data_IF_356750260698
#
_entry.id   IF_356750260698
#
_cell.length_a   1.000
_cell.length_b   1.000
_cell.length_c   1.000
_cell.angle_alpha   90.00
_cell.angle_beta   90.00
_cell.angle_gamma   90.00
#
_symmetry.space_group_name_H-M   'P 1'
#
loop_
_entity.id
_entity.type
_entity.pdbx_description
1 polymer ?
#
# COMPACT_ATOMS: atom_id res chain seq x y z
N UNK A 1 9.52 -16.61 -5.02
CA UNK A 1 9.82 -15.53 -4.14
C UNK A 1 10.29 -16.09 -3.00
N UNK A 2 11.26 -15.51 -2.36
CA UNK A 2 11.64 -16.03 -1.12
C UNK A 2 10.52 -15.78 0.02
N UNK A 3 9.90 -17.08 0.85
CA UNK A 3 8.84 -16.43 1.67
C UNK A 3 9.20 -17.70 3.25
N UNK A 4 8.32 -18.03 3.70
CA UNK A 4 7.98 -18.94 4.93
C UNK A 4 8.59 -20.64 4.49
N UNK A 5 8.16 -20.77 3.44
CA UNK A 5 8.62 -22.28 3.03
C UNK A 5 10.31 -22.10 2.84
N UNK A 6 10.77 -20.87 2.19
CA UNK A 6 12.39 -20.89 1.90
C UNK A 6 13.27 -20.36 2.83
N UNK A 7 12.24 -19.50 3.86
CA UNK A 7 13.45 -18.86 4.93
C UNK A 7 13.57 -19.11 6.02
N UNK A 8 14.53 -19.32 6.67
CA UNK A 8 14.88 -19.76 8.35
C UNK A 8 13.79 -19.23 9.01
N UNK A 9 13.06 -20.01 10.03
CA UNK A 9 12.28 -19.57 11.22
C UNK A 9 13.28 -18.70 12.17
N UNK A 10 14.95 -18.29 12.04
CA UNK A 10 15.34 -17.81 12.99
C UNK A 10 16.52 -17.84 12.14
N UNK A 11 17.00 -16.35 12.52
CA UNK A 11 18.50 -16.06 12.10
C UNK A 11 19.81 -15.36 12.92
N UNK A 12 20.59 -15.83 12.79
CA UNK A 12 21.95 -14.93 14.07
C UNK A 12 22.02 -13.79 12.89
N UNK A 13 21.76 -12.96 14.32
CA UNK A 13 22.36 -11.09 14.08
C UNK A 13 23.47 -10.55 15.18
N UNK A 14 24.46 -10.81 14.97
CA UNK A 14 25.67 -10.48 15.39
C UNK A 14 26.03 -8.83 15.54
N UNK A 15 27.22 -8.35 16.57
CA UNK A 15 27.16 -7.33 16.10
C UNK A 15 27.68 -6.70 14.90
N UNK A 16 28.59 -7.59 14.46
CA UNK A 16 29.36 -7.72 13.35
C UNK A 16 28.80 -8.47 12.02
N UNK A 17 27.88 -9.01 11.95
CA UNK A 17 27.32 -9.87 10.94
C UNK A 17 26.06 -10.23 10.66
N UNK A 18 25.36 -10.62 10.07
CA UNK A 18 24.21 -11.31 9.85
C UNK A 18 23.62 -12.08 8.96
N UNK A 19 23.14 -13.46 9.20
CA UNK A 19 23.29 -14.99 8.84
C UNK A 19 22.27 -14.70 7.44
N UNK A 20 22.31 -14.99 6.16
CA UNK A 20 21.34 -15.29 5.14
C UNK A 20 20.41 -15.94 5.50
N UNK A 21 19.21 -15.56 5.32
CA UNK A 21 17.80 -15.73 5.81
C UNK A 21 17.05 -16.90 4.79
N UNK A 22 18.14 -17.50 4.28
CA UNK A 22 17.56 -18.46 3.03
C UNK A 22 17.79 -20.30 4.06
N UNK A 23 16.87 -21.18 3.67
CA UNK A 23 17.39 -22.50 4.23
C UNK A 23 18.23 -23.05 3.86
N UNK A 24 19.23 -23.52 4.33
CA UNK A 24 20.63 -24.32 3.99
C UNK A 24 21.38 -23.78 3.56
N UNK A 25 20.98 -22.32 4.05
CA UNK A 25 22.58 -21.44 3.42
C UNK A 25 23.23 -20.95 4.43
N UNK A 26 24.54 -21.04 4.48
CA UNK A 26 25.82 -21.03 6.22
C UNK A 26 26.14 -19.57 5.42
N UNK A 27 26.17 -18.87 4.75
CA UNK A 27 26.66 -17.29 4.09
C UNK A 27 26.24 -16.66 5.58
N UNK A 28 27.46 -15.48 5.60
CA UNK A 28 27.09 -14.60 6.91
C UNK A 28 27.11 -13.17 6.03
N UNK A 29 26.68 -11.98 6.04
CA UNK A 29 27.41 -10.67 5.19
C UNK A 29 27.87 -9.81 6.55
N UNK A 30 28.30 -8.65 6.18
CA UNK A 30 28.70 -7.66 7.41
C UNK A 30 27.36 -6.90 7.72
N UNK A 31 26.94 -6.46 8.74
CA UNK A 31 25.77 -5.81 9.32
C UNK A 31 25.53 -4.83 8.82
N UNK A 32 24.22 -4.23 8.33
CA UNK A 32 24.16 -3.44 7.82
C UNK A 32 23.41 -2.20 9.34
N UNK A 33 23.47 -1.27 9.37
CA UNK A 33 23.29 -0.04 10.20
C UNK A 33 22.81 1.18 9.50
N UNK A 34 21.37 1.67 10.84
CA UNK A 34 20.59 2.46 10.07
C UNK A 34 20.31 2.91 8.96
N UNK A 35 20.40 2.35 7.92
CA UNK A 35 19.70 2.72 6.26
C UNK A 35 20.25 1.41 5.53
N UNK A 36 19.13 0.52 4.73
CA UNK A 36 19.44 0.06 3.63
C UNK A 36 19.94 0.44 2.25
N UNK A 37 21.46 -0.09 2.41
CA UNK A 37 22.20 -0.38 1.09
C UNK A 37 22.36 -1.45 0.50
N UNK A 38 22.74 -1.24 -0.87
CA UNK A 38 22.76 -2.51 -1.84
C UNK A 38 24.57 -2.53 -2.38
N UNK A 39 25.19 -2.78 -1.34
CA UNK A 39 26.43 -2.89 -1.07
C UNK A 39 26.94 -4.20 -1.64
N UNK A 40 27.85 -5.04 -2.20
CA UNK A 40 28.24 -6.07 -2.40
C UNK A 40 28.70 -6.77 -0.88
N UNK A 41 29.38 -6.17 0.16
CA UNK A 41 29.79 -6.87 1.54
C UNK A 41 28.35 -7.08 2.23
N UNK A 42 26.72 -6.49 1.75
CA UNK A 42 25.87 -7.27 1.93
C UNK A 42 25.07 -8.24 1.96
N UNK A 43 25.40 -8.38 0.37
CA UNK A 43 25.23 -9.54 -0.44
C UNK A 43 25.41 -10.82 -0.30
N UNK A 44 24.49 -12.02 -0.18
CA UNK A 44 25.15 -13.11 -0.22
C UNK A 44 25.41 -13.67 -1.72
N UNK A 45 26.67 -14.15 -1.52
CA UNK A 45 26.92 -14.69 -3.00
C UNK A 45 25.82 -16.02 -4.01
N UNK A 46 25.20 -16.83 -2.48
CA UNK A 46 24.86 -18.08 -3.13
C UNK A 46 23.25 -16.87 -3.88
N UNK A 47 22.53 -16.61 -2.86
CA UNK A 47 21.19 -16.25 -3.20
C UNK A 47 21.23 -15.15 -3.95
N UNK A 48 22.14 -13.70 -3.88
CA UNK A 48 22.27 -12.68 -5.04
C UNK A 48 20.73 -11.76 -4.46
N UNK A 49 21.03 -12.23 -2.92
CA UNK A 49 20.16 -11.12 -2.02
C UNK A 49 20.89 -9.80 -1.37
N UNK A 50 20.64 -8.71 -1.03
CA UNK A 50 21.06 -7.79 -0.10
C UNK A 50 20.58 -7.87 1.24
N UNK A 51 21.25 -8.04 2.46
CA UNK A 51 20.63 -8.59 3.75
C UNK A 51 20.94 -7.79 4.44
N UNK A 52 19.57 -7.22 5.70
CA UNK A 52 20.15 -6.76 7.01
C UNK A 52 19.33 -7.69 7.91
N UNK A 53 19.47 -7.64 8.79
CA UNK A 53 19.03 -7.42 10.30
C UNK A 53 17.36 -7.90 10.74
N UNK A 54 16.82 -7.03 10.03
CA UNK A 54 15.09 -7.64 9.68
C UNK A 54 14.65 -7.66 8.93
N UNK A 55 15.67 -7.74 7.34
CA UNK A 55 14.71 -7.66 6.22
C UNK A 55 15.75 -7.85 5.19
N UNK A 56 15.46 -8.33 4.12
CA UNK A 56 16.39 -8.60 2.59
C UNK A 56 15.73 -7.46 1.69
N UNK A 57 16.70 -7.06 0.62
CA UNK A 57 16.31 -6.71 -0.90
C UNK A 57 16.79 -7.57 -2.03
N UNK A 58 15.92 -7.93 -2.60
CA UNK A 58 16.56 -8.59 -4.34
C UNK A 58 16.86 -7.99 -4.96
N UNK A 59 18.05 -8.09 -5.70
CA UNK A 59 18.28 -7.52 -6.89
C UNK A 59 17.89 -6.24 -7.55
N UNK A 60 16.72 -7.12 -7.99
CA UNK A 60 15.50 -5.95 -8.55
C UNK A 60 14.00 -6.45 -8.06
N UNK A 61 13.09 -5.73 -8.39
CA UNK A 61 12.06 -5.15 -8.48
C UNK A 61 11.02 -6.70 -8.43
N UNK A 62 11.00 -7.41 -9.62
CA UNK A 62 10.82 -7.91 -10.95
C UNK A 62 10.77 -9.82 -9.34
N UNK A 63 12.06 -9.81 -8.62
CA UNK A 63 12.24 -11.26 -7.97
C UNK A 63 11.04 -10.77 -7.22
N UNK A 64 10.35 -9.22 -6.61
CA UNK A 64 9.52 -9.89 -5.74
C UNK A 64 7.93 -9.46 -6.05
N UNK A 65 8.03 -9.89 -7.59
CA UNK A 65 6.57 -10.03 -7.75
C UNK A 65 5.72 -10.81 -8.52
N UNK A 66 4.93 -11.82 -8.26
CA UNK A 66 4.14 -12.87 -8.93
C UNK A 66 3.91 -12.57 -10.34
N UNK A 67 3.38 -11.17 -10.80
CA UNK A 67 3.56 -11.37 -12.39
C UNK A 67 4.17 -10.64 -13.05
N UNK A 68 4.17 -11.39 -14.00
CA UNK A 68 6.02 -11.18 -14.88
C UNK A 68 5.31 -11.33 -16.46
N UNK A 69 4.27 -11.26 -16.94
CA UNK A 69 4.13 -11.42 -18.41
C UNK A 69 4.67 -9.98 -18.90
N UNK A 70 4.21 -9.82 -20.39
CA UNK A 70 4.86 -8.47 -20.90
C UNK A 70 4.00 -7.68 -20.88
N UNK A 71 2.87 -8.00 -20.91
CA UNK A 71 1.77 -6.89 -20.32
C UNK A 71 1.56 -6.40 -18.84
N UNK A 72 1.89 -7.05 -17.69
CA UNK A 72 2.24 -6.20 -16.21
C UNK A 72 3.60 -5.85 -16.40
N UNK A 73 5.04 -6.36 -17.36
CA UNK A 73 6.37 -5.78 -16.85
C UNK A 73 6.18 -3.92 -17.68
N UNK A 74 5.84 -4.26 -18.76
CA UNK A 74 5.25 -2.93 -19.58
C UNK A 74 4.13 -1.96 -19.01
N UNK A 75 3.27 -2.06 -18.13
CA UNK A 75 2.53 -1.59 -17.12
C UNK A 75 3.17 -1.10 -16.13
N UNK A 76 4.05 -2.16 -15.47
CA UNK A 76 4.81 -1.58 -14.07
C UNK A 76 5.58 -0.40 -14.80
N UNK A 77 6.60 -0.50 -15.80
CA UNK A 77 7.97 0.13 -15.93
C UNK A 77 7.14 1.74 -17.06
N UNK A 78 5.94 1.63 -16.94
CA UNK A 78 5.39 2.47 -17.25
C UNK A 78 4.87 3.59 -15.86
N UNK A 79 4.34 3.05 -14.87
CA UNK A 79 4.18 3.16 -13.43
C UNK A 79 5.31 3.88 -13.08
N UNK A 80 6.58 2.99 -12.76
CA UNK A 80 7.55 3.32 -12.11
C UNK A 80 8.55 4.49 -12.85
N UNK A 81 8.24 4.76 -14.45
CA UNK A 81 8.95 6.17 -14.58
C UNK A 81 8.02 7.53 -13.58
N UNK A 82 6.84 7.50 -13.04
CA UNK A 82 5.86 8.19 -12.31
C UNK A 82 6.22 8.27 -10.71
N UNK A 83 6.31 7.28 -10.93
CA UNK A 83 6.00 6.83 -8.97
C UNK A 83 7.21 7.57 -7.95
N UNK A 84 7.01 8.25 -7.33
CA UNK A 84 8.31 9.21 -6.81
C UNK A 84 9.29 8.12 -5.75
N UNK A 85 8.92 6.89 -5.20
CA UNK A 85 9.47 6.31 -4.51
C UNK A 85 9.28 4.80 -4.57
N UNK A 86 10.33 3.89 -4.96
CA UNK A 86 9.99 2.48 -5.19
C UNK A 86 10.63 1.93 -4.09
N UNK A 87 10.10 0.82 -3.11
CA UNK A 87 10.77 -0.26 -2.59
C UNK A 87 10.53 -1.37 -2.70
N UNK A 88 9.45 -1.52 -4.27
CA UNK A 88 9.16 -3.29 -4.54
C UNK A 88 10.57 -4.30 -4.60
N UNK A 89 11.38 -3.78 -4.47
CA UNK A 89 12.50 -4.88 -4.03
C UNK A 89 12.74 -5.69 -3.22
N UNK A 90 12.36 -4.50 -1.73
CA UNK A 90 12.18 -5.16 -0.57
C UNK A 90 11.21 -6.45 -0.29
N UNK A 91 11.73 -7.47 0.27
CA UNK A 91 10.59 -8.73 0.99
C UNK A 91 9.47 -8.08 1.37
N UNK A 92 9.73 -6.79 2.70
CA UNK A 92 8.76 -6.73 3.21
C UNK A 92 8.00 -5.20 2.68
N UNK A 93 8.16 -4.84 1.42
CA UNK A 93 7.44 -3.83 0.87
C UNK A 93 6.14 -3.89 0.22
N UNK A 94 5.42 -3.18 1.00
CA UNK A 94 3.79 -2.00 1.08
C UNK A 94 3.62 -2.16 -1.03
N UNK A 95 4.35 -1.47 -1.37
CA UNK A 95 4.16 -1.28 -2.60
C UNK A 95 3.61 -2.73 -3.26
N UNK A 96 5.03 -3.55 -2.99
CA UNK A 96 5.08 -4.91 -4.07
C UNK A 96 3.83 -5.91 -3.83
N UNK A 97 2.95 -5.79 -2.33
CA UNK A 97 2.20 -6.67 -1.82
C UNK A 97 0.90 -5.86 -2.85
N UNK A 98 0.75 -4.33 -2.47
CA UNK A 98 -0.28 -4.07 -3.05
C UNK A 98 -0.45 -4.24 -4.80
N UNK A 99 0.85 -3.98 -5.44
CA UNK A 99 0.72 -4.66 -6.75
C UNK A 99 0.35 -6.07 -7.02
N UNK A 100 0.86 -6.85 -6.09
CA UNK A 100 0.71 -8.42 -6.46
C UNK A 100 -0.90 -8.94 -6.34
N UNK A 101 -1.66 -7.90 -5.08
CA UNK A 101 -2.86 -8.19 -4.86
C UNK A 101 -3.85 -7.75 -5.51
N UNK A 102 -3.99 -6.45 -6.49
CA UNK A 102 -4.50 -5.88 -7.09
C UNK A 102 -4.90 -5.80 -8.39
N UNK A 103 -3.46 -6.19 -8.85
CA UNK A 103 -3.16 -6.78 -10.05
C UNK A 103 -3.80 -8.13 -10.40
N UNK A 104 -3.84 -8.85 -9.22
CA UNK A 104 -4.34 -10.36 -9.44
C UNK A 104 -6.15 -10.09 -9.68
N UNK A 105 -6.45 -9.30 -9.07
CA UNK A 105 -7.95 -8.63 -8.75
C UNK A 105 -8.45 -8.20 -10.03
N UNK A 106 -7.54 -7.40 -10.88
CA UNK A 106 -7.80 -6.15 -12.25
C UNK A 106 -7.47 -8.00 -13.32
N UNK A 107 -6.51 -8.27 -13.15
CA UNK A 107 -6.57 -9.98 -13.73
C UNK A 107 -7.37 -10.52 -14.10
N UNK A 108 -8.24 -10.85 -13.37
CA UNK A 108 -9.67 -11.53 -13.04
C UNK A 108 -10.95 -11.46 -13.20
N UNK A 109 -10.58 -9.97 -13.11
CA UNK A 109 -12.37 -9.34 -13.24
C UNK A 109 -12.70 -9.63 -11.68
N UNK A 110 -12.12 -9.11 -10.39
CA UNK A 110 -12.71 -9.72 -9.07
C UNK A 110 -13.07 -8.29 -8.50
N UNK A 111 -12.74 -7.24 -9.40
CA UNK A 111 -12.13 -5.67 -8.75
C UNK A 111 -14.02 -5.21 -8.14
N UNK A 112 -14.41 -5.71 -9.12
CA UNK A 112 -15.74 -5.25 -8.77
C UNK A 112 -16.55 -5.94 -7.64
N UNK A 113 -16.40 -6.87 -7.72
CA UNK A 113 -17.35 -8.15 -6.40
C UNK A 113 -16.35 -8.03 -5.01
N UNK A 114 -15.28 -7.74 -5.37
CA UNK A 114 -14.13 -7.51 -4.26
C UNK A 114 -14.57 -6.45 -3.29
N UNK A 115 -15.09 -5.56 -4.72
CA UNK A 115 -15.26 -3.98 -3.71
C UNK A 115 -17.27 -4.09 -3.03
N UNK A 116 -17.45 -4.74 -3.89
CA UNK A 116 -18.86 -5.36 -3.31
C UNK A 116 -19.20 -6.00 -2.37
N UNK A 117 -18.50 -6.63 -1.53
CA UNK A 117 -18.18 -7.32 -0.77
C UNK A 117 -17.69 -6.78 0.51
N UNK A 118 -17.13 -5.02 0.21
CA UNK A 118 -16.75 -4.52 1.19
C UNK A 118 -17.83 -3.71 1.07
N UNK A 119 -18.45 -2.61 0.74
CA UNK A 119 -19.18 -1.42 0.64
C UNK A 119 -20.68 -1.61 -0.05
N UNK A 120 -21.46 -3.13 -0.62
CA UNK A 120 -22.33 -3.06 -0.75
C UNK A 120 -22.88 -1.93 -2.25
N UNK A 121 -21.65 -1.75 -3.01
CA UNK A 121 -22.16 -0.56 -3.83
C UNK A 121 -22.77 -1.30 -5.64
N UNK A 122 -22.52 -2.69 -5.30
CA UNK A 122 -22.16 -3.44 -6.89
C UNK A 122 -21.81 -2.38 -8.04
N UNK A 123 -20.62 -2.22 -8.20
CA UNK A 123 -20.32 -1.77 -9.26
C UNK A 123 -20.37 -2.51 -10.64
N UNK A 124 -20.76 -1.69 -11.80
CA UNK A 124 -20.74 -2.42 -12.92
C UNK A 124 -19.34 -2.34 -13.93
N UNK A 125 -18.22 -1.48 -14.06
CA UNK A 125 -17.14 -1.75 -14.45
C UNK A 125 -15.91 -0.96 -13.12
N UNK A 126 -14.91 -1.58 -13.36
CA UNK A 126 -13.57 -0.62 -12.71
C UNK A 126 -12.41 -0.21 -13.45
N UNK A 127 -12.24 1.15 -13.14
CA UNK A 127 -10.61 1.10 -13.15
C UNK A 127 -9.45 1.23 -12.44
N UNK A 128 -8.55 0.69 -12.48
CA UNK A 128 -7.59 0.40 -11.72
C UNK A 128 -6.46 1.14 -12.03
N UNK A 129 -6.22 2.56 -11.02
CA UNK A 129 -5.13 3.18 -10.88
C UNK A 129 -3.99 3.23 -9.82
N UNK A 130 -2.99 2.68 -10.63
CA UNK A 130 -1.31 2.73 -9.61
C UNK A 130 -0.83 3.92 -9.09
N UNK A 131 -0.52 4.05 -7.47
CA UNK A 131 -0.04 5.27 -7.69
C UNK A 131 0.06 6.50 -8.52
N UNK A 132 -1.22 6.97 -8.68
CA UNK A 132 -1.49 8.29 -9.56
C UNK A 132 -1.44 7.30 -10.93
N UNK A 133 -1.02 6.41 -11.60
CA UNK A 133 -0.99 6.23 -12.76
C UNK A 133 -2.37 5.83 -13.38
N UNK A 134 -2.97 6.29 -14.34
CA UNK A 134 -4.21 6.02 -14.87
C UNK A 134 -3.67 5.13 -15.95
N UNK A 135 -3.86 4.19 -16.08
CA UNK A 135 -3.40 3.17 -17.78
C UNK A 135 -4.22 3.54 -18.95
N UNK A 136 -5.81 4.43 -18.89
CA UNK A 136 -6.45 5.07 -19.91
C UNK A 136 -6.09 6.56 -20.60
N UNK A 137 -4.98 7.27 -19.19
CA UNK A 137 -4.75 8.40 -19.59
C UNK A 137 -3.46 8.29 -20.66
N UNK A 138 -2.85 7.13 -19.70
CA UNK A 138 -1.36 6.95 -19.63
C UNK A 138 -0.38 7.67 -19.03
N UNK A 139 -0.63 8.39 -18.33
CA UNK A 139 -0.23 9.43 -17.18
C UNK A 139 -0.73 9.46 -16.37
N UNK A 140 -0.08 10.50 -15.60
CA UNK A 140 -0.90 10.32 -13.71
C UNK A 140 -2.33 11.29 -13.93
N UNK A 141 -3.27 10.36 -13.11
CA UNK A 141 -4.55 10.97 -13.64
C UNK A 141 -4.56 12.09 -13.03
N UNK A 142 -5.36 12.63 -14.52
CA UNK A 142 -5.30 14.53 -14.56
C UNK A 142 -6.70 14.69 -13.24
N UNK A 143 -7.61 14.33 -12.84
CA UNK A 143 -8.44 14.63 -11.83
C UNK A 143 -7.67 14.84 -10.32
N UNK A 144 -6.55 13.82 -9.98
CA UNK A 144 -5.94 13.90 -9.03
C UNK A 144 -5.13 14.92 -9.12
N UNK A 145 -4.19 15.67 -10.38
CA UNK A 145 -3.43 16.47 -10.36
C UNK A 145 -4.27 17.63 -10.07
N UNK A 146 -5.50 17.84 -10.53
CA UNK A 146 -6.03 19.07 -10.47
C UNK A 146 -6.63 18.94 -9.04
N UNK A 147 -7.09 18.21 -7.85
CA UNK A 147 -7.30 18.25 -7.31
C UNK A 147 -5.88 18.48 -5.97
N UNK A 148 -5.05 17.61 -6.73
CA UNK A 148 -3.63 17.97 -5.95
C UNK A 148 -2.82 20.17 -5.86
N UNK A 149 -3.73 20.57 -7.43
CA UNK A 149 -2.89 21.82 -7.45
C UNK A 149 -4.49 22.57 -6.92
N UNK A 150 -5.63 22.29 -6.65
CA UNK A 150 -6.50 23.32 -5.70
C UNK A 150 -6.68 22.96 -4.24
N UNK A 151 -5.37 22.22 -3.61
CA UNK A 151 -5.55 22.39 -2.52
C UNK A 151 -3.88 22.69 -2.08
N UNK A 152 -3.34 23.15 -2.92
CA UNK A 152 -1.82 23.95 -2.87
C UNK A 152 -1.00 22.70 -2.60
N UNK A 153 -0.89 21.68 -3.46
CA UNK A 153 0.03 20.92 -3.84
C UNK A 153 0.81 20.58 -4.75
N UNK A 154 1.93 20.52 -4.66
CA UNK A 154 2.82 20.27 -6.24
C UNK A 154 3.03 18.68 -6.42
N UNK A 155 2.67 18.95 -7.97
CA UNK A 155 2.33 17.37 -8.28
C UNK A 155 3.33 16.49 -8.49
N UNK A 156 4.22 17.05 -8.38
CA UNK A 156 5.71 16.27 -8.48
C UNK A 156 5.97 15.59 -6.56
N UNK A 157 5.41 16.19 -5.90
CA UNK A 157 5.41 15.96 -4.37
C UNK A 157 3.82 15.89 -3.68
N UNK A 158 3.14 15.09 -4.58
CA UNK A 158 1.81 15.75 -4.00
C UNK A 158 1.53 13.90 -3.37
N UNK A 159 -0.05 13.71 -2.96
CA UNK A 159 -0.68 12.86 -2.29
C UNK A 159 -0.49 11.84 -3.73
N UNK A 160 0.09 10.29 -3.20
CA UNK A 160 0.05 9.58 -3.92
C UNK A 160 -0.65 8.23 -3.14
N UNK A 161 -1.77 8.08 -3.48
CA UNK A 161 -2.53 6.87 -2.70
C UNK A 161 -1.98 5.52 -3.47
N UNK A 162 -2.13 4.75 -2.87
CA UNK A 162 -1.35 3.10 -3.72
C UNK A 162 -2.16 2.54 -4.22
N UNK A 163 -3.18 2.83 -4.30
CA UNK A 163 -4.67 2.06 -5.12
C UNK A 163 -5.75 3.29 -5.19
N UNK A 164 -6.08 4.17 -6.96
CA UNK A 164 -7.30 4.40 -6.58
C UNK A 164 -7.88 3.45 -7.53
N UNK A 165 -9.62 3.17 -7.40
CA UNK A 165 -10.62 2.39 -8.39
C UNK A 165 -11.64 3.39 -8.72
N UNK A 166 -11.91 3.69 -9.64
CA UNK A 166 -13.17 4.52 -10.26
C UNK A 166 -13.90 3.35 -10.66
N UNK A 167 -15.25 3.68 -10.56
CA UNK A 167 -16.12 2.63 -10.66
C UNK A 167 -17.74 3.72 -11.53
N UNK A 168 -18.70 3.02 -12.08
CA UNK A 168 -19.78 3.92 -12.41
C UNK A 168 -20.39 4.64 -11.22
N UNK A 169 -20.21 4.66 -9.94
CA UNK A 169 -21.25 5.31 -8.83
C UNK A 169 -19.98 5.42 -7.52
N UNK A 170 -18.80 5.04 -7.58
CA UNK A 170 -17.81 5.71 -6.52
C UNK A 170 -16.63 5.65 -6.80
N UNK A 171 -15.55 6.53 -6.00
CA UNK A 171 -14.42 6.43 -6.19
C UNK A 171 -13.59 5.80 -4.69
N UNK A 172 -12.72 5.09 -5.13
CA UNK A 172 -12.18 4.50 -4.15
C UNK A 172 -10.69 4.83 -3.91
N UNK A 173 -10.26 5.32 -2.68
CA UNK A 173 -8.88 5.39 -2.29
C UNK A 173 -8.30 4.60 -1.33
N UNK A 174 -7.36 3.24 -1.54
CA UNK A 174 -7.21 3.06 -1.04
C UNK A 174 -5.74 2.65 -0.34
N UNK A 175 -5.17 3.08 0.74
CA UNK A 175 -4.07 3.29 1.70
C UNK A 175 -3.83 1.96 2.32
N UNK A 176 -2.71 1.47 1.22
CA UNK A 176 -2.25 -0.22 1.96
C UNK A 176 -0.87 0.34 2.61
N UNK A 177 -1.42 -0.41 4.28
CA UNK A 177 -0.24 -0.35 5.31
C UNK A 177 0.45 -1.92 5.64
N UNK A 178 0.99 -2.78 5.23
CA UNK A 178 1.94 -3.92 5.50
C UNK A 178 2.73 -3.73 6.94
N UNK A 179 3.63 -3.03 6.99
CA UNK A 179 4.82 -2.38 8.54
C UNK A 179 4.60 -1.06 8.78
N UNK A 180 4.59 -0.30 8.45
CA UNK A 180 4.29 1.14 8.34
C UNK A 180 2.66 1.51 9.12
N UNK A 181 2.80 2.30 10.70
CA UNK A 181 1.42 2.30 10.67
C UNK A 181 0.68 3.91 10.16
N UNK A 182 -0.43 4.52 10.76
CA UNK A 182 -0.97 5.49 10.15
C UNK A 182 -0.66 6.56 10.66
N UNK A 183 0.24 6.56 11.40
CA UNK A 183 1.26 7.58 12.57
C UNK A 183 1.93 8.86 11.41
N UNK A 184 1.44 9.55 10.73
CA UNK A 184 2.01 10.61 9.65
C UNK A 184 1.82 11.71 10.21
N UNK A 185 2.79 12.80 10.06
CA UNK A 185 3.17 14.27 9.88
C UNK A 185 3.45 14.99 8.91
N UNK A 186 3.04 16.49 8.62
CA UNK A 186 4.09 17.00 7.77
C UNK A 186 5.08 17.27 7.94
N UNK A 187 6.11 17.16 6.68
CA UNK A 187 7.47 17.61 6.81
C UNK A 187 7.54 18.70 7.12
N UNK A 188 6.67 19.91 7.23
CA UNK A 188 6.72 21.44 7.91
C UNK A 188 5.49 21.87 8.66
N UNK A 189 5.22 21.30 9.65
CA UNK A 189 3.97 21.83 10.67
C UNK A 189 3.46 22.91 10.72
N UNK A 190 3.96 23.61 9.96
CA UNK A 190 3.99 25.29 9.82
C UNK A 190 3.57 25.44 8.50
N UNK A 191 3.09 24.47 7.68
CA UNK A 191 2.58 25.18 6.38
C UNK A 191 1.51 24.15 5.99
N UNK A 192 0.38 24.41 6.28
CA UNK A 192 -0.68 23.61 5.63
C UNK A 192 -1.07 24.05 4.17
N UNK A 193 -0.36 24.38 3.30
CA UNK A 193 -0.41 24.31 2.06
C UNK A 193 -2.08 25.53 1.94
N UNK A 194 -2.87 24.68 0.98
CA UNK A 194 -4.15 25.89 0.87
C UNK A 194 -5.42 24.48 1.18
N UNK A 195 -5.03 23.39 2.32
CA UNK A 195 -5.75 22.42 2.91
C UNK A 195 -7.26 23.00 3.45
N UNK A 196 -7.25 24.15 3.84
CA UNK A 196 -8.17 24.70 4.70
C UNK A 196 -9.13 25.90 3.37
N UNK A 197 -8.12 26.21 3.06
CA UNK A 197 -8.95 27.23 1.91
C UNK A 197 -9.16 26.45 0.40
N UNK A 198 -8.84 25.75 0.07
CA UNK A 198 -8.98 25.31 -1.63
C UNK A 198 -10.25 24.68 -1.18
N UNK A 199 -10.98 24.75 -2.38
CA UNK A 199 -12.14 23.74 -2.76
C UNK A 199 -13.28 24.19 -2.52
N UNK A 200 -13.26 25.93 -2.47
CA UNK A 200 -14.68 26.81 -1.81
C UNK A 200 -14.29 26.47 -0.64
N UNK A 201 -13.28 26.66 0.26
CA UNK A 201 -12.98 25.54 2.00
C UNK A 201 -13.57 24.55 2.27
N UNK A 202 -13.51 23.73 1.19
CA UNK A 202 -14.18 22.32 1.45
C UNK A 202 -13.77 21.45 2.49
N UNK A 203 -12.88 22.10 3.16
CA UNK A 203 -12.35 21.24 4.17
C UNK A 203 -13.36 21.15 5.84
N UNK A 204 -14.23 22.30 5.48
CA UNK A 204 -14.73 22.55 6.71
C UNK A 204 -16.44 21.89 6.65
N UNK A 205 -16.91 21.64 4.91
CA UNK A 205 -17.69 20.17 4.74
C UNK A 205 -17.43 19.17 4.89
N UNK A 206 -15.92 18.78 5.51
CA UNK A 206 -15.62 16.86 5.32
C UNK A 206 -14.84 17.11 6.53
N UNK A 207 -14.60 17.77 7.37
CA UNK A 207 -14.07 17.54 8.71
C UNK A 207 -14.62 18.55 9.93
N UNK A 208 -15.13 17.87 11.16
CA UNK A 208 -15.00 18.45 12.56
C UNK A 208 -13.97 19.20 12.73
N UNK A 209 -12.60 18.63 13.13
CA UNK A 209 -11.35 19.03 13.63
C UNK A 209 -10.49 20.11 12.52
N UNK A 210 -10.07 20.70 13.08
CA UNK A 210 -9.24 21.67 12.09
C UNK A 210 -7.80 20.81 11.91
N UNK A 211 -6.95 21.47 10.82
CA UNK A 211 -5.71 20.81 10.68
C UNK A 211 -4.88 20.54 11.56
N UNK A 212 -4.72 21.21 12.63
CA UNK A 212 -3.53 21.32 13.16
C UNK A 212 -3.36 20.05 14.34
N UNK A 213 -5.29 19.77 14.39
CA UNK A 213 -5.26 18.64 15.12
C UNK A 213 -5.23 17.34 14.64
N UNK A 214 -5.89 17.70 13.64
CA UNK A 214 -5.82 16.26 13.17
C UNK A 214 -4.25 15.86 12.49
N UNK A 215 -3.38 17.07 11.74
CA UNK A 215 -2.28 16.19 11.08
C UNK A 215 -1.52 16.42 11.92
N UNK A 216 -1.60 17.23 12.76
CA UNK A 216 -0.23 17.42 13.94
C UNK A 216 -0.32 16.80 15.30
N UNK A 217 -1.34 16.87 15.70
CA UNK A 217 -1.91 16.46 17.29
C UNK A 217 -1.60 15.18 17.59
N UNK A 218 -3.00 14.55 16.11
CA UNK A 218 -3.05 12.96 16.22
C UNK A 218 -2.29 12.37 15.25
N UNK A 219 -1.51 13.06 14.30
CA UNK A 219 -0.63 12.25 13.37
C UNK A 219 -1.33 11.54 12.59
N UNK A 220 -2.34 12.30 11.71
CA UNK A 220 -3.32 11.45 10.46
C UNK A 220 -3.39 12.29 9.06
N UNK A 221 -2.46 13.22 9.30
CA UNK A 221 -2.00 13.97 7.92
C UNK A 221 -2.01 13.18 6.62
N UNK A 222 -1.52 12.04 6.11
CA UNK A 222 -1.87 11.27 5.19
C UNK A 222 -3.29 10.58 5.36
N UNK A 223 -3.98 10.24 5.69
CA UNK A 223 -5.49 9.94 6.23
C UNK A 223 -6.23 11.13 5.46
N UNK A 224 -5.82 12.15 6.48
CA UNK A 224 -6.76 13.47 6.09
C UNK A 224 -6.55 14.25 4.41
N UNK A 225 -5.37 14.24 4.27
CA UNK A 225 -5.06 14.83 2.60
C UNK A 225 -6.19 13.74 1.51
N UNK A 226 -5.96 12.32 1.94
CA UNK A 226 -6.63 11.62 1.10
C UNK A 226 -8.25 11.81 1.11
N UNK A 227 -8.24 12.12 2.54
CA UNK A 227 -9.85 12.36 3.06
C UNK A 227 -10.88 13.17 1.74
N UNK A 228 -9.40 14.27 2.42
CA UNK A 228 -9.67 15.57 1.54
C UNK A 228 -9.77 15.68 0.05
N UNK A 229 -8.80 15.45 -0.68
CA UNK A 229 -8.67 15.44 -2.27
C UNK A 229 -9.45 14.16 -2.53
N UNK A 230 -9.92 13.28 -1.80
CA UNK A 230 -10.72 11.99 -2.08
C UNK A 230 -12.44 12.52 -2.17
N UNK A 231 -12.89 12.79 -1.15
CA UNK A 231 -14.19 13.21 -1.26
C UNK A 231 -14.16 14.98 -2.17
N UNK A 232 -13.45 15.53 -2.70
CA UNK A 232 -13.44 16.80 -3.31
C UNK A 232 -13.76 16.06 -5.18
N UNK A 233 -12.79 15.24 -5.26
CA UNK A 233 -12.88 14.48 -6.27
C UNK A 233 -14.26 13.93 -7.08
N UNK A 234 -14.96 12.88 -5.72
CA UNK A 234 -16.09 12.51 -6.01
C UNK A 234 -16.75 13.26 -6.06
N UNK A 235 -16.65 14.44 -5.55
CA UNK A 235 -18.24 15.75 -5.41
C UNK A 235 -17.80 16.32 -7.11
N UNK A 236 -16.99 16.39 -7.67
CA UNK A 236 -16.82 16.67 -8.92
C UNK A 236 -17.03 15.70 -10.00
N UNK A 237 -16.89 14.69 -9.17
CA UNK A 237 -18.08 13.37 -10.36
C UNK A 237 -19.30 13.34 -10.17
N UNK A 238 -19.87 13.85 -9.14
CA UNK A 238 -21.06 13.31 -8.33
C UNK A 238 -21.54 12.18 -7.94
N UNK A 239 -20.32 11.65 -7.53
CA UNK A 239 -20.15 9.81 -7.33
C UNK A 239 -20.16 9.78 -5.74
N UNK A 240 -20.41 8.51 -5.45
CA UNK A 240 -19.20 8.22 -3.89
C UNK A 240 -17.88 8.07 -3.29
N UNK A 241 -17.18 8.16 -2.52
CA UNK A 241 -16.29 8.42 -2.16
C UNK A 241 -16.24 7.35 -0.93
N UNK A 242 -15.18 6.59 -1.16
CA UNK A 242 -14.50 5.31 -0.06
C UNK A 242 -12.75 5.87 0.43
N UNK A 243 -12.70 5.88 1.42
CA UNK A 243 -11.29 6.09 1.69
C UNK A 243 -11.09 4.63 2.77
N UNK A 244 -10.49 3.70 1.88
CA UNK A 244 -9.91 2.28 2.60
C UNK A 244 -8.68 2.54 3.08
N UNK A 245 -8.95 2.51 4.46
CA UNK A 245 -7.65 1.87 5.12
C UNK A 245 -6.93 0.32 5.20
N UNK A 246 -6.08 -0.20 4.42
CA UNK A 246 -5.97 -1.50 4.01
C UNK A 246 -4.81 -1.83 5.13
N UNK A 247 -5.12 -2.59 6.09
CA UNK A 247 -3.92 -2.89 7.25
C UNK A 247 -3.90 -4.58 7.44
N UNK A 248 -2.61 -4.67 8.09
CA UNK A 248 -2.97 -6.20 8.80
C UNK A 248 -4.10 -6.35 10.07
N UNK A 249 -4.96 -7.65 9.90
CA UNK A 249 -5.98 -7.82 10.80
C UNK A 249 -5.45 -7.48 12.63
N UNK A 250 -4.32 -7.87 13.30
CA UNK A 250 -3.73 -7.59 14.37
C UNK A 250 -3.13 -5.74 14.52
N UNK A 251 -3.62 -5.38 13.21
CA UNK A 251 -2.70 -4.05 13.64
C UNK A 251 -4.17 -2.92 13.25
N UNK A 252 -3.91 -1.59 14.09
CA UNK A 252 -5.01 -0.20 13.82
C UNK A 252 -6.02 -0.57 13.70
N UNK A 253 -6.56 -1.94 14.91
CA UNK A 253 -7.80 -2.28 14.77
C UNK A 253 -8.68 -0.85 15.54
N UNK A 254 -8.13 -0.03 16.33
CA UNK A 254 -8.92 1.55 16.94
C UNK A 254 -8.81 2.39 15.47
N UNK A 255 -8.17 2.12 14.43
CA UNK A 255 -7.96 3.55 13.31
C UNK A 255 -9.71 4.14 12.59
N UNK A 256 -10.77 3.36 12.63
CA UNK A 256 -11.79 3.75 12.34
C UNK A 256 -12.47 4.76 13.55
N UNK A 257 -12.10 4.48 14.77
CA UNK A 257 -13.23 5.15 16.53
C UNK A 257 -12.30 6.53 15.61
N UNK A 258 -10.68 6.66 15.90
CA UNK A 258 -9.27 7.40 15.92
C UNK A 258 -9.47 8.29 14.85
N UNK A 259 -10.17 8.21 13.50
CA UNK A 259 -10.20 8.84 12.31
C UNK A 259 -11.40 9.50 12.29
N UNK A 260 -12.54 8.23 12.97
CA UNK A 260 -13.75 9.30 12.32
C UNK A 260 -14.25 10.37 13.14
N UNK A 261 -13.92 10.57 13.99
CA UNK A 261 -14.25 11.68 15.38
C UNK A 261 -13.52 12.74 14.53
N UNK A 262 -13.24 12.88 13.53
CA UNK A 262 -12.24 14.05 12.98
C UNK A 262 -13.27 14.40 11.96
N UNK A 263 -13.65 13.42 11.01
CA UNK A 263 -14.02 13.22 9.71
C UNK A 263 -15.65 13.19 9.64
N UNK A 264 -16.33 14.11 8.62
CA UNK A 264 -18.18 14.14 8.47
C UNK A 264 -18.32 13.22 7.33
N UNK A 265 -18.92 12.08 7.53
CA UNK A 265 -19.47 10.86 7.09
C UNK A 265 -21.03 10.62 7.01
N UNK A 266 -20.86 10.61 5.60
CA UNK A 266 -22.41 10.13 5.35
C UNK A 266 -23.18 8.96 4.23
N UNK A 267 -23.80 8.52 3.22
CA UNK A 267 -24.24 8.33 2.63
C UNK A 267 -23.55 8.16 1.20
N UNK A 268 -22.83 9.60 1.18
CA UNK A 268 -21.83 9.24 0.31
C UNK A 268 -20.61 9.77 0.24
N UNK A 269 -20.26 9.63 1.39
CA UNK A 269 -18.59 9.97 1.98
C UNK A 269 -18.30 8.49 3.54
N UNK A 270 -17.45 7.43 3.00
CA UNK A 270 -17.09 6.87 4.38
C UNK A 270 -15.78 6.51 4.03
N UNK A 271 -15.29 6.49 5.33
CA UNK A 271 -13.96 5.86 5.92
C UNK A 271 -14.44 4.45 6.18
N UNK A 272 -13.21 3.31 5.45
CA UNK A 272 -13.69 1.87 5.98
C UNK A 272 -11.93 1.37 6.51
N UNK A 273 -12.12 0.42 7.71
CA UNK A 273 -10.73 -0.24 7.59
C UNK A 273 -10.80 -1.36 6.81
N UNK A 274 -10.19 -1.95 6.62
CA UNK A 274 -10.25 -3.25 5.67
C UNK A 274 -8.82 -3.96 5.99
N UNK A 275 -8.90 -5.25 5.46
CA UNK A 275 -7.68 -6.45 6.32
C UNK A 275 -7.09 -6.74 5.09
N UNK A 276 -6.26 -6.94 5.29
CA UNK A 276 -5.44 -8.01 4.14
C UNK A 276 -5.91 -9.58 3.90
N UNK A 277 -5.97 -9.78 5.28
CA UNK A 277 -6.87 -10.78 5.87
C UNK A 277 -8.20 -10.84 5.33
N UNK A 278 -9.35 -10.15 5.05
CA UNK A 278 -10.19 -10.11 4.75
C UNK A 278 -10.04 -10.31 3.04
N UNK A 279 -9.09 -9.35 2.25
CA UNK A 279 -8.45 -9.63 1.19
C UNK A 279 -8.32 -10.85 0.47
N UNK A 280 -7.36 -11.72 1.34
CA UNK A 280 -7.28 -12.99 1.30
C UNK A 280 -8.20 -14.24 1.41
N UNK A 281 -9.42 -13.90 2.17
CA UNK A 281 -10.93 -14.42 2.34
C UNK A 281 -11.58 -14.28 1.06
N UNK A 282 -11.76 -13.47 0.75
CA UNK A 282 -12.56 -12.95 -0.70
C UNK A 282 -11.85 -13.96 -1.91
N UNK A 283 -10.45 -13.62 -1.69
CA UNK A 283 -9.82 -14.37 -3.17
C UNK A 283 -9.68 -15.96 -2.70
N UNK A 284 -9.56 -16.90 -1.82
CA UNK A 284 -10.38 -18.37 -1.15
C UNK A 284 -11.45 -18.39 -1.53
N UNK A 285 -12.27 -17.28 -1.48
CA UNK A 285 -13.77 -17.99 -1.56
C UNK A 285 -14.24 -17.59 -3.00
N UNK A 286 -13.31 -17.14 -3.53
CA UNK A 286 -14.03 -16.28 -5.13
C UNK A 286 -13.80 -17.84 -6.26
N UNK A 287 -14.93 -17.43 -7.39
CA UNK A 287 -14.35 -18.17 -8.55
C UNK A 287 -12.89 -18.72 -8.89
N UNK A 288 -13.05 -20.22 -9.21
CA UNK A 288 -11.55 -20.88 -9.73
C UNK A 288 -10.79 -19.56 -10.92
N UNK A 289 -9.81 -19.66 -10.64
CA UNK A 289 -9.42 -18.70 -12.03
C UNK A 289 -7.78 -19.28 -11.99
N UNK A 290 -7.35 -19.15 -13.30
CA UNK A 290 -5.52 -19.51 -13.42
C UNK A 290 -4.77 -19.14 -12.91
N UNK A 291 -4.73 -18.16 -11.80
CA UNK A 291 -3.89 -17.62 -10.84
C UNK A 291 -3.83 -17.44 -9.80
N UNK A 292 -5.13 -18.26 -9.21
CA UNK A 292 -6.10 -18.52 -7.82
C UNK A 292 -4.84 -18.87 -6.43
N UNK A 293 -4.55 -19.96 -7.33
CA UNK A 293 -3.34 -21.01 -6.36
C UNK A 293 -1.97 -20.07 -6.40
N UNK A 294 -1.78 -19.15 -6.96
CA UNK A 294 -0.43 -18.83 -6.88
C UNK A 294 -0.83 -17.35 -5.40
N UNK A 295 -2.08 -16.85 -6.11
CA UNK A 295 -2.12 -15.77 -4.90
C UNK A 295 -2.38 -16.31 -3.92
N UNK A 296 -3.03 -17.89 -3.78
CA UNK A 296 -3.03 -18.35 -2.74
C UNK A 296 -1.96 -18.51 -1.74
N UNK A 297 -1.18 -19.17 -2.53
CA UNK A 297 0.17 -19.62 -1.83
C UNK A 297 1.07 -18.25 -1.22
N UNK A 298 1.00 -16.98 -2.24
CA UNK A 298 1.77 -15.84 -1.86
C UNK A 298 1.00 -15.51 -0.89
N UNK A 299 0.05 -15.40 -0.80
CA UNK A 299 -0.71 -14.57 0.89
C UNK A 299 0.43 -15.99 2.10
N UNK A 300 -0.01 -17.36 1.90
CA UNK A 300 0.72 -18.22 2.76
C UNK A 300 1.59 -18.06 3.35
N UNK A 301 2.84 -17.92 2.24
CA UNK A 301 4.14 -17.91 2.42
C UNK A 301 4.93 -16.27 2.23
N UNK A 302 4.14 -15.40 2.35
CA UNK A 302 4.84 -14.11 2.72
C UNK A 302 5.17 -13.61 3.90
N UNK A 303 6.48 -12.74 3.75
CA UNK A 303 6.73 -12.67 5.27
C UNK A 303 6.72 -10.89 5.44
N UNK A 304 6.85 -10.66 6.63
CA UNK A 304 7.30 -8.94 6.59
C UNK A 304 8.60 -8.69 7.14
N UNK A 305 9.83 -9.89 7.03
CA UNK A 305 11.04 -10.18 7.29
C UNK A 305 11.28 -10.92 9.14
N UNK A 306 11.89 -10.23 10.05
CA UNK A 306 12.48 -10.77 11.26
C UNK A 306 12.89 -9.71 12.42
N UNK A 307 11.85 -10.38 13.26
CA UNK A 307 12.23 -9.16 14.15
C UNK A 307 13.17 -8.92 15.21
N UNK A 308 13.07 -8.15 16.57
CA UNK A 308 14.61 -7.53 16.74
C UNK A 308 15.20 -9.32 17.70
N UNK A 309 14.69 -10.26 17.50
CA UNK A 309 15.19 -11.30 18.27
C UNK A 309 15.76 -12.44 16.86
N UNK A 310 15.45 -11.94 15.23
CA UNK A 310 15.83 -12.37 14.47
C UNK A 310 14.78 -13.86 14.02
N UNK A 311 13.43 -13.68 14.59
CA UNK A 311 12.56 -14.76 14.22
C UNK A 311 11.93 -13.83 12.91
N UNK A 312 11.77 -14.64 12.71
CA UNK A 312 10.87 -14.62 11.05
C UNK A 312 9.29 -14.21 11.25
N UNK A 313 8.61 -13.42 10.91
CA UNK A 313 7.33 -12.70 11.24
C UNK A 313 6.50 -13.08 9.79
N UNK A 314 5.44 -13.85 10.13
CA UNK A 314 4.43 -14.03 8.64
C UNK A 314 4.00 -12.43 8.57
N UNK A 315 3.43 -12.46 6.77
CA UNK A 315 2.88 -11.38 6.88
C UNK A 315 1.63 -11.14 6.91
N UNK A 316 0.96 -12.31 7.00
CA UNK A 316 -0.71 -12.15 7.21
C UNK A 316 -0.58 -12.89 8.46
N UNK A 317 -1.84 -12.66 9.01
CA UNK A 317 -2.57 -13.80 10.19
C UNK A 317 -3.43 -14.78 9.88
N UNK A 318 -3.12 -15.46 8.86
CA UNK A 318 -3.78 -16.77 8.02
C UNK A 318 -3.25 -18.10 8.76
N UNK A 319 -4.41 -18.76 8.76
CA UNK A 319 -4.00 -20.31 9.98
C UNK A 319 -4.21 -21.12 8.00
N UNK A 320 -3.28 -22.18 8.17
CA UNK A 320 -2.68 -23.24 7.27
C UNK A 320 -4.02 -24.23 6.91
#
# INVERSE_FOLDING_TARGET
MLGCEELKETIEVTETTVECPVKGCNERVERQRSFFKKEIRFKCPKHEIYISPSTFEYTGEMYNLLWKDTQDLDLLHRIMKKKRESRMARDNSEDAVSWNVFRFLEKNNLVENCLDSITRTSPKSSDVIYWSYSQEEGSDWSLLNRARREFGERISRGSEPDIIITTDNALFFIEAKLTAGNKTVPSNPRYSKKYETGGNSWFSTVFESDYKTIAIVEKKYELMRFWLLGTWMAEQMNIKFYLINLVLAEREADIEILFRRHIEENQRRQFLRVTWESIYEYVLNSSPSRNKKEMIRYFRNKTIGYDNRGKLQRGFSIVG
#
